data_IF_548531387126
#
_entry.id   IF_548531387126
#
_cell.length_a   1.000
_cell.length_b   1.000
_cell.length_c   1.000
_cell.angle_alpha   90.00
_cell.angle_beta   90.00
_cell.angle_gamma   90.00
#
_symmetry.space_group_name_H-M   'P 1'
#
loop_
_entity.id
_entity.type
_entity.pdbx_description
1 polymer ?
#
# COMPACT_ATOMS: atom_id res chain seq x y z
N UNK A 1 19.64 -26.69 -32.04
CA UNK A 1 20.05 -27.02 -30.16
C UNK A 1 19.03 -26.99 -29.23
N UNK A 2 18.62 -28.29 -28.71
CA UNK A 2 17.39 -28.28 -27.94
C UNK A 2 17.78 -28.38 -26.45
N UNK A 3 17.42 -27.54 -24.99
CA UNK A 3 17.91 -27.75 -24.02
C UNK A 3 16.03 -27.93 -23.53
N UNK A 4 16.14 -29.47 -22.89
CA UNK A 4 15.20 -29.83 -22.42
C UNK A 4 16.17 -29.85 -20.73
N UNK A 5 15.33 -29.05 -19.21
CA UNK A 5 15.77 -29.61 -18.21
C UNK A 5 14.85 -29.95 -16.96
N UNK A 6 15.32 -31.07 -16.38
CA UNK A 6 14.41 -31.98 -15.65
C UNK A 6 13.53 -31.17 -14.67
N UNK A 7 12.01 -32.01 -14.82
CA UNK A 7 11.21 -31.69 -13.19
C UNK A 7 12.45 -32.28 -11.78
N UNK A 8 12.33 -31.86 -10.65
CA UNK A 8 12.24 -32.52 -9.83
C UNK A 8 11.34 -32.82 -8.76
N UNK A 9 10.48 -33.24 -8.66
CA UNK A 9 9.28 -33.49 -7.55
C UNK A 9 9.66 -33.36 -6.34
N UNK A 10 9.41 -32.06 -5.14
CA UNK A 10 9.66 -33.08 -3.73
C UNK A 10 8.43 -33.59 -3.59
N UNK A 11 8.65 -34.76 -3.07
CA UNK A 11 7.75 -35.62 -2.47
C UNK A 11 7.72 -35.54 -0.67
N UNK A 12 7.43 -34.76 -0.07
CA UNK A 12 7.97 -34.72 1.39
C UNK A 12 6.31 -35.54 2.08
N UNK A 13 6.68 -36.83 2.26
CA UNK A 13 5.61 -37.34 2.92
C UNK A 13 6.02 -37.33 4.39
N UNK A 14 4.55 -36.79 4.99
CA UNK A 14 4.94 -36.67 6.47
C UNK A 14 3.42 -37.28 7.33
N UNK A 15 3.33 -38.40 7.47
CA UNK A 15 2.82 -38.74 8.73
C UNK A 15 1.15 -38.26 9.80
N UNK A 16 0.45 -38.71 9.25
CA UNK A 16 -0.85 -38.74 10.23
C UNK A 16 -0.69 -38.50 11.69
N UNK A 17 -0.99 -37.42 11.92
CA UNK A 17 -1.30 -37.03 13.17
C UNK A 17 -3.14 -37.44 13.76
N UNK A 18 -3.01 -38.65 14.08
CA UNK A 18 -4.25 -39.08 14.63
C UNK A 18 -4.80 -37.99 16.09
N UNK A 19 -5.78 -37.18 15.39
CA UNK A 19 -6.06 -35.73 16.64
C UNK A 19 -7.22 -36.11 17.05
N UNK A 20 -7.37 -36.97 18.16
CA UNK A 20 -8.38 -37.39 19.02
C UNK A 20 -9.01 -36.43 19.87
N UNK A 21 -9.79 -35.83 19.62
CA UNK A 21 -10.36 -34.28 20.09
C UNK A 21 -11.46 -35.02 20.81
N UNK A 22 -11.17 -35.26 22.47
CA UNK A 22 -12.25 -35.29 23.22
C UNK A 22 -12.71 -33.79 23.93
N UNK A 23 -14.38 -34.03 22.52
CA UNK A 23 -15.28 -33.10 22.82
C UNK A 23 -15.46 -32.49 24.32
N UNK A 24 -14.94 -31.35 24.14
CA UNK A 24 -15.66 -30.59 26.07
C UNK A 24 -17.01 -29.96 25.80
N UNK A 25 -18.04 -29.92 26.01
CA UNK A 25 -19.80 -29.46 26.18
C UNK A 25 -18.75 -27.84 26.11
N UNK A 26 -19.42 -27.55 24.97
CA UNK A 26 -19.66 -25.94 24.51
C UNK A 26 -20.64 -25.13 25.58
N UNK A 27 -19.97 -23.93 26.24
CA UNK A 27 -20.64 -22.99 26.79
C UNK A 27 -21.13 -22.05 26.29
N UNK A 28 -22.66 -21.67 26.61
CA UNK A 28 -23.26 -20.99 25.68
C UNK A 28 -23.07 -19.39 25.84
N UNK A 29 -22.30 -18.96 24.59
CA UNK A 29 -21.88 -17.62 25.03
C UNK A 29 -23.20 -16.43 24.82
N UNK A 30 -23.36 -15.65 25.67
CA UNK A 30 -24.79 -14.82 26.14
C UNK A 30 -23.95 -13.58 24.91
N UNK A 31 -24.65 -12.87 24.19
CA UNK A 31 -24.68 -12.05 23.25
C UNK A 31 -23.82 -10.87 24.04
N UNK A 32 -22.77 -10.53 23.48
CA UNK A 32 -21.90 -9.56 23.70
C UNK A 32 -22.16 -8.66 22.76
N UNK A 33 -23.19 -7.68 23.85
CA UNK A 33 -23.04 -6.08 23.27
C UNK A 33 -21.94 -5.18 22.80
N UNK A 34 -21.61 -4.89 21.71
CA UNK A 34 -20.54 -3.89 21.33
C UNK A 34 -20.96 -2.78 21.54
N UNK A 35 -20.92 -1.85 22.67
CA UNK A 35 -20.95 -0.84 22.90
C UNK A 35 -19.34 -0.15 23.18
N UNK A 36 -19.02 0.95 21.94
CA UNK A 36 -18.20 1.93 22.29
C UNK A 36 -17.16 1.29 20.28
N UNK A 37 -17.16 1.57 19.25
CA UNK A 37 -16.56 2.07 18.65
C UNK A 37 -16.06 3.59 18.76
N UNK A 38 -15.86 4.46 19.92
CA UNK A 38 -15.30 5.98 19.66
C UNK A 38 -14.07 5.90 20.06
N UNK A 39 -13.12 5.18 20.23
CA UNK A 39 -11.64 4.64 21.16
C UNK A 39 -10.88 3.99 20.13
N UNK A 40 -10.98 4.07 19.26
CA UNK A 40 -9.89 3.40 18.21
C UNK A 40 -9.08 4.28 17.94
N UNK A 41 -8.19 4.41 18.96
CA UNK A 41 -6.24 5.20 18.46
C UNK A 41 -5.96 4.14 17.75
N UNK A 42 -5.62 4.71 16.77
CA UNK A 42 -4.79 3.97 15.58
C UNK A 42 -3.71 3.82 16.49
N UNK A 43 -2.92 2.57 16.80
CA UNK A 43 -1.85 2.16 18.02
C UNK A 43 -0.68 2.71 16.86
N UNK A 44 -0.03 3.72 17.84
CA UNK A 44 1.53 4.09 17.09
C UNK A 44 1.98 2.94 17.21
N UNK A 45 2.32 2.93 15.54
CA UNK A 45 3.49 1.48 15.34
C UNK A 45 4.30 1.52 16.35
N UNK A 46 5.01 0.56 16.77
CA UNK A 46 5.54 0.95 18.05
C UNK A 46 7.25 1.01 17.23
N UNK A 47 8.07 2.13 17.46
CA UNK A 47 9.62 1.07 17.11
C UNK A 47 9.44 2.65 15.82
N UNK A 48 8.74 3.18 15.19
CA UNK A 48 9.02 4.32 13.81
C UNK A 48 9.49 5.83 14.55
N UNK A 49 9.92 6.79 14.11
CA UNK A 49 10.14 7.74 14.04
C UNK A 49 9.28 8.93 13.89
N UNK A 50 9.04 9.98 14.32
CA UNK A 50 8.01 11.03 13.59
C UNK A 50 8.20 11.14 12.33
N UNK A 51 9.37 11.24 11.98
CA UNK A 51 9.59 11.57 10.00
C UNK A 51 9.22 10.20 9.50
N UNK A 52 9.80 9.43 10.27
CA UNK A 52 8.79 7.75 9.47
C UNK A 52 7.81 7.86 9.41
N UNK A 53 6.76 8.09 10.22
CA UNK A 53 5.03 8.53 10.79
C UNK A 53 4.75 8.97 9.91
N UNK A 54 5.58 10.74 9.32
CA UNK A 54 4.77 11.59 8.35
C UNK A 54 4.98 11.08 7.00
N UNK A 55 5.86 10.49 6.85
CA UNK A 55 6.93 10.06 5.44
C UNK A 55 5.65 9.04 4.70
N UNK A 56 5.30 8.29 5.52
CA UNK A 56 3.96 7.09 5.91
C UNK A 56 2.93 7.38 5.83
N UNK A 57 2.45 8.54 6.28
CA UNK A 57 1.07 9.22 6.17
C UNK A 57 1.38 9.91 4.51
N UNK A 58 2.19 10.45 4.55
CA UNK A 58 2.04 11.34 2.90
C UNK A 58 2.83 10.07 1.75
N UNK A 59 2.73 9.31 2.09
CA UNK A 59 2.56 7.82 1.07
C UNK A 59 1.40 7.39 0.85
N UNK A 60 0.62 7.53 1.86
CA UNK A 60 -1.03 7.09 2.33
C UNK A 60 -1.80 8.06 1.18
N UNK A 61 -1.19 9.20 1.23
CA UNK A 61 -1.87 10.33 0.84
C UNK A 61 -1.45 10.42 -1.09
N UNK A 62 -0.91 9.76 -1.33
CA UNK A 62 -0.45 9.30 -2.85
C UNK A 62 -0.72 8.09 -3.27
N UNK A 63 -1.47 7.07 -2.40
CA UNK A 63 -2.18 6.17 -3.01
C UNK A 63 -3.23 5.96 -3.53
N UNK A 64 -4.22 5.21 -4.22
CA UNK A 64 -5.42 5.10 -4.96
C UNK A 64 -5.74 4.68 -3.61
N UNK A 65 -7.22 5.22 -3.09
CA UNK A 65 -8.19 4.66 -2.02
C UNK A 65 -8.02 3.42 -1.27
N UNK A 66 -8.37 1.90 -2.64
CA UNK A 66 -8.41 0.51 -2.86
C UNK A 66 -7.19 0.21 -2.06
N UNK A 67 -5.82 0.59 -1.83
CA UNK A 67 -4.37 0.27 -1.42
C UNK A 67 -3.96 1.11 -0.26
N UNK A 68 -4.90 1.79 -0.08
CA UNK A 68 -4.26 2.31 1.40
C UNK A 68 -4.16 1.38 2.71
N UNK A 69 -3.52 0.75 3.75
CA UNK A 69 -3.39 -0.21 4.55
C UNK A 69 -3.06 0.78 6.16
N UNK A 70 -3.60 0.25 7.28
CA UNK A 70 -2.99 0.39 8.70
C UNK A 70 -1.59 -0.22 8.56
N UNK A 71 -1.33 -1.26 8.28
CA UNK A 71 0.21 -1.80 8.56
C UNK A 71 0.95 -1.29 7.28
N UNK A 72 2.13 -0.69 8.30
CA UNK A 72 2.98 -0.26 7.48
C UNK A 72 4.41 -1.20 6.10
N UNK A 73 4.07 -2.18 6.84
CA UNK A 73 4.33 -2.95 5.83
C UNK A 73 4.04 -3.33 4.56
N UNK A 74 2.93 -3.53 4.52
CA UNK A 74 1.66 -4.35 3.61
C UNK A 74 1.95 -2.40 2.89
N UNK A 75 1.80 -1.49 3.45
CA UNK A 75 1.28 -0.21 3.08
C UNK A 75 3.08 0.13 1.88
N UNK A 76 3.97 0.06 2.82
CA UNK A 76 5.40 0.00 1.99
C UNK A 76 5.19 -0.91 0.14
N UNK A 77 4.49 -2.21 0.67
CA UNK A 77 4.53 -3.23 -0.15
C UNK A 77 3.37 -2.35 -1.12
N UNK A 78 2.52 -2.05 -1.17
CA UNK A 78 1.28 -1.51 -2.43
C UNK A 78 1.85 -0.10 -2.82
N UNK A 79 2.75 0.87 -1.92
CA UNK A 79 3.91 1.50 -2.82
C UNK A 79 4.77 0.95 -3.87
N UNK A 80 5.56 0.56 -3.65
CA UNK A 80 6.41 -0.15 -4.23
C UNK A 80 5.70 -0.82 -5.31
N UNK A 81 4.70 -1.49 -5.39
CA UNK A 81 3.76 -1.88 -6.70
C UNK A 81 3.46 -1.10 -7.42
N UNK A 82 2.62 0.31 -6.84
CA UNK A 82 1.58 1.04 -7.62
C UNK A 82 2.86 1.77 -8.43
N UNK A 83 4.16 2.14 -7.89
CA UNK A 83 5.25 2.85 -8.56
C UNK A 83 5.47 1.99 -9.90
N UNK A 84 5.75 0.94 -9.36
CA UNK A 84 5.79 -0.39 -10.65
C UNK A 84 5.30 0.16 -11.78
N UNK A 85 3.37 0.22 -11.58
CA UNK A 85 2.54 -0.14 -11.98
C UNK A 85 2.27 1.16 -13.12
N UNK A 86 2.88 2.18 -12.21
CA UNK A 86 2.67 3.76 -13.23
C UNK A 86 3.99 3.13 -14.14
N UNK A 87 5.25 2.98 -14.10
CA UNK A 87 6.60 3.01 -14.52
C UNK A 87 5.93 2.13 -15.73
N UNK A 88 5.74 1.59 -14.94
CA UNK A 88 5.43 0.67 -16.90
C UNK A 88 4.45 0.94 -17.77
N UNK A 89 3.26 1.69 -16.95
CA UNK A 89 2.69 2.54 -18.20
C UNK A 89 3.08 3.82 -18.44
N UNK A 90 3.82 4.63 -17.95
CA UNK A 90 4.44 5.42 -18.63
C UNK A 90 5.15 5.23 -19.72
N UNK A 91 6.61 3.91 -19.55
CA UNK A 91 7.48 3.04 -20.89
C UNK A 91 6.08 2.92 -21.86
N UNK A 92 5.40 2.32 -21.60
CA UNK A 92 4.43 1.64 -22.47
C UNK A 92 3.57 2.92 -23.25
N UNK A 93 3.23 3.86 -22.98
CA UNK A 93 2.65 5.32 -23.70
C UNK A 93 4.31 6.08 -24.38
N UNK A 94 5.16 6.23 -23.82
CA UNK A 94 6.18 5.94 -24.51
C UNK A 94 6.87 5.52 -25.68
N UNK A 95 6.72 4.27 -25.82
CA UNK A 95 6.79 3.30 -26.92
C UNK A 95 5.97 3.27 -27.80
N UNK A 96 4.38 3.64 -27.10
CA UNK A 96 3.31 3.53 -28.23
C UNK A 96 3.23 5.13 -29.01
N UNK A 97 4.71 6.23 -28.69
CA UNK A 97 4.19 7.33 -28.87
C UNK A 97 3.16 8.56 -28.38
N UNK A 98 2.37 8.10 -27.07
CA UNK A 98 1.35 8.50 -26.82
C UNK A 98 1.66 8.87 -25.94
N UNK A 99 2.65 9.57 -25.40
CA UNK A 99 2.93 10.77 -24.54
C UNK A 99 2.66 12.10 -25.01
N UNK A 100 2.00 12.84 -24.16
CA UNK A 100 2.04 13.99 -24.75
C UNK A 100 3.43 15.19 -24.78
N UNK A 101 3.41 15.49 -25.94
CA UNK A 101 4.30 16.50 -26.56
C UNK A 101 4.85 17.49 -24.75
N UNK A 102 4.09 18.12 -24.47
CA UNK A 102 4.25 18.88 -23.41
C UNK A 102 4.98 18.55 -21.59
N UNK A 103 4.42 17.04 -21.94
CA UNK A 103 5.29 16.19 -21.18
C UNK A 103 6.77 15.79 -21.28
N UNK A 104 7.23 15.72 -22.45
CA UNK A 104 8.36 15.75 -23.15
C UNK A 104 9.34 16.82 -23.10
N UNK A 105 8.75 18.10 -22.76
CA UNK A 105 9.32 19.38 -22.78
C UNK A 105 10.71 19.12 -21.87
N UNK A 106 11.74 19.79 -21.67
CA UNK A 106 12.72 19.86 -20.51
C UNK A 106 11.68 20.16 -19.38
N UNK A 107 12.04 19.56 -18.11
CA UNK A 107 11.76 19.74 -17.00
C UNK A 107 12.53 21.62 -16.56
N UNK A 108 11.83 22.58 -17.06
CA UNK A 108 12.32 23.93 -17.02
C UNK A 108 11.75 24.54 -15.20
N UNK A 109 12.99 24.38 -14.47
CA UNK A 109 12.51 25.06 -13.37
C UNK A 109 11.60 26.52 -13.23
N UNK A 110 10.87 26.70 -13.85
CA UNK A 110 10.31 28.14 -14.16
C UNK A 110 9.43 27.89 -12.17
N UNK A 111 10.03 28.43 -11.89
CA UNK A 111 9.30 29.27 -10.30
C UNK A 111 7.92 29.38 -10.61
N UNK A 112 7.34 28.59 -9.69
CA UNK A 112 5.83 29.40 -9.68
C UNK A 112 5.82 30.70 -9.51
N UNK A 113 5.83 32.03 -10.00
CA UNK A 113 4.98 33.14 -9.54
C UNK A 113 3.97 32.53 -8.40
N UNK A 114 3.76 32.66 -7.48
CA UNK A 114 2.83 32.81 -6.38
C UNK A 114 2.25 34.23 -6.77
N UNK A 115 0.72 34.30 -7.73
CA UNK A 115 0.79 35.43 -7.53
C UNK A 115 -0.01 35.41 -6.07
N UNK A 116 -0.05 36.57 -5.35
CA UNK A 116 -0.22 36.91 -4.27
C UNK A 116 -1.39 37.96 -4.40
N UNK A 117 -2.95 37.54 -4.89
CA UNK A 117 -3.70 38.60 -4.77
C UNK A 117 -3.96 38.97 -3.41
N UNK A 118 -3.40 39.97 -3.37
CA UNK A 118 -3.61 40.59 -1.80
C UNK A 118 -4.98 41.39 -2.12
N UNK A 119 -5.79 40.91 -1.00
CA UNK A 119 -7.23 41.84 -0.88
C UNK A 119 -7.15 42.92 -0.38
N UNK A 120 -6.56 43.97 -0.99
CA UNK A 120 -6.49 45.01 -0.17
C UNK A 120 -7.86 45.89 0.57
N UNK A 121 -8.14 45.61 1.98
CA UNK A 121 -9.15 46.02 2.24
C UNK A 121 -8.82 47.41 2.38
N UNK A 122 -10.54 48.04 1.46
CA UNK A 122 -10.95 49.24 1.80
C UNK A 122 -11.85 49.40 2.81
N UNK A 123 -11.58 49.97 3.74
CA UNK A 123 -13.02 50.62 5.08
C UNK A 123 -13.89 51.04 4.85
#
# INVERSE_FOLDING_TARGET
MTATLNTKEIKTTSTNLKMESKIKKAKKIKKLHFTNVKNFKLKKVAGLSNEEIHEMEKLRNMLPPGMNTQDPAELLLNVASYIGKLTTKVVEKVHNGSLPKSVLQPITNKKMKKFYKGSIKKC
#
